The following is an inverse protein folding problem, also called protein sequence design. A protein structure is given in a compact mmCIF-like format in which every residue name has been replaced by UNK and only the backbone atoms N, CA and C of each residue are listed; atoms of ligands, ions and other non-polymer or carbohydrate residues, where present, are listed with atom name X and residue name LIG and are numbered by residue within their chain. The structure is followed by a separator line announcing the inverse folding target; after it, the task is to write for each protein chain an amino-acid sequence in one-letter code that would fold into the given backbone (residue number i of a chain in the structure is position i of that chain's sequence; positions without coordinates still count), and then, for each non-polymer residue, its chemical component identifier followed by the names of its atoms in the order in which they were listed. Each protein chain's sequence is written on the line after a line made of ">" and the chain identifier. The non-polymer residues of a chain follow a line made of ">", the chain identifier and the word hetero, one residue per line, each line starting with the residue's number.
data_IF_097138283600
#
_entry.id   IF_097138283600
#
_cell.length_a   1.000
_cell.length_b   1.000
_cell.length_c   1.000
_cell.angle_alpha   90.00
_cell.angle_beta   90.00
_cell.angle_gamma   90.00
#
_symmetry.space_group_name_H-M   'P 1'
#
loop_
_entity.id
_entity.type
_entity.pdbx_description
1 polymer ?
#
# COMPACT_ATOMS: atom_id res chain seq x y z
N UNK A 1 -14.07 3.64 -14.39
CA UNK A 1 -13.21 4.34 -13.66
C UNK A 1 -11.86 3.37 -13.85
N UNK A 2 -10.77 4.09 -14.50
CA UNK A 2 -9.13 3.48 -14.44
C UNK A 2 -8.76 3.49 -12.77
N UNK A 3 -8.91 2.43 -12.11
CA UNK A 3 -8.03 2.76 -10.21
C UNK A 3 -6.75 2.25 -10.59
N UNK A 4 -6.19 2.45 -10.17
CA UNK A 4 -4.61 1.79 -9.68
C UNK A 4 -4.28 1.69 -8.15
N UNK A 5 -4.81 0.05 -7.99
CA UNK A 5 -4.25 -0.12 -6.48
C UNK A 5 -2.87 -0.22 -6.23
N UNK A 6 -2.50 0.32 -5.31
CA UNK A 6 -1.22 -0.27 -4.59
C UNK A 6 -1.40 -0.62 -3.33
N UNK A 7 -0.57 -2.61 -3.85
CA UNK A 7 -0.81 -3.09 -3.01
C UNK A 7 0.71 -4.21 -2.35
N UNK A 8 1.77 -3.40 -1.77
CA UNK A 8 3.64 -3.60 -1.56
C UNK A 8 3.14 -5.05 -0.48
N UNK A 9 1.88 -5.90 -0.32
CA UNK A 9 2.32 -6.83 0.47
C UNK A 9 1.29 -8.08 -0.25
N UNK A 10 1.48 -8.54 -1.81
CA UNK A 10 0.83 -9.18 -2.18
C UNK A 10 0.71 -10.83 -1.91
N UNK A 11 0.20 -10.94 -0.91
CA UNK A 11 -0.30 -13.01 -0.24
C UNK A 11 -1.53 -13.07 0.72
N UNK A 12 -1.65 -13.87 0.96
CA UNK A 12 -2.95 -13.88 1.81
C UNK A 12 -4.19 -13.46 1.20
N UNK A 13 -4.46 -13.00 2.28
CA UNK A 13 -6.00 -11.95 2.51
C UNK A 13 -5.87 -10.70 1.35
N UNK A 14 -4.29 -10.08 1.62
CA UNK A 14 -4.65 -9.11 0.74
C UNK A 14 -5.01 -9.36 -0.34
N UNK A 15 -3.96 -10.67 -1.18
CA UNK A 15 -4.06 -11.01 -2.81
C UNK A 15 -5.44 -11.33 -2.70
N UNK A 16 -6.21 -11.75 -1.64
CA UNK A 16 -7.76 -12.19 -2.07
C UNK A 16 -8.36 -11.26 -2.06
N UNK A 17 -7.95 -10.15 -1.46
CA UNK A 17 -9.21 -8.80 -1.04
C UNK A 17 -8.67 -8.32 -2.50
N UNK A 18 -8.18 -7.92 -3.10
CA UNK A 18 -7.32 -6.97 -4.30
C UNK A 18 -7.92 -7.86 -5.54
N UNK A 19 -7.79 -9.42 -5.66
CA UNK A 19 -7.94 -9.72 -6.49
C UNK A 19 -9.67 -9.77 -6.82
N UNK A 20 -10.53 -9.90 -5.75
CA UNK A 20 -11.71 -10.52 -5.57
C UNK A 20 -12.06 -8.77 -6.04
N UNK A 21 -11.50 -7.88 -6.06
CA UNK A 21 -12.34 -6.32 -6.07
C UNK A 21 -12.28 -6.49 -7.48
N UNK A 22 -10.87 -6.27 -7.99
CA UNK A 22 -10.55 -6.32 -9.55
C UNK A 22 -11.79 -7.20 -10.45
N UNK A 23 -11.49 -8.94 -9.70
CA UNK A 23 -12.20 -9.46 -10.41
C UNK A 23 -14.45 -9.33 -10.61
N UNK A 24 -14.89 -8.84 -9.57
CA UNK A 24 -16.02 -8.55 -9.81
C UNK A 24 -16.70 -6.69 -9.47
N UNK A 25 -15.44 -5.93 -10.12
CA UNK A 25 -15.44 -4.40 -10.04
C UNK A 25 -16.29 -4.42 -11.45
N UNK A 26 -17.09 -3.19 -11.76
CA UNK A 26 -17.56 -2.31 -12.65
C UNK A 26 -16.43 -1.51 -13.42
N UNK A 27 -15.11 -1.32 -12.43
CA UNK A 27 -14.11 -0.24 -12.96
C UNK A 27 -12.67 -1.09 -13.16
N UNK A 28 -12.26 -0.38 -14.28
CA UNK A 28 -10.99 -1.17 -14.31
C UNK A 28 -9.99 -0.93 -13.29
N UNK A 29 -9.86 -2.01 -13.12
CA UNK A 29 -8.87 -2.04 -11.26
C UNK A 29 -7.41 -2.64 -12.33
N UNK A 30 -6.23 -1.61 -12.00
CA UNK A 30 -5.23 -2.36 -12.02
C UNK A 30 -4.19 -2.18 -11.13
N UNK A 31 -3.87 -3.90 -10.95
CA UNK A 31 -2.97 -4.33 -9.68
C UNK A 31 -1.39 -4.08 -9.63
N UNK A 32 -1.22 -2.88 -8.90
CA UNK A 32 0.35 -2.27 -9.02
C UNK A 32 0.53 -3.46 -7.42
N UNK A 33 1.45 -4.23 -7.70
CA UNK A 33 2.06 -5.18 -6.68
C UNK A 33 2.99 -5.27 -6.71
N UNK A 34 3.85 -6.15 -5.34
CA UNK A 34 5.03 -6.76 -4.75
C UNK A 34 4.68 -7.94 -4.40
N UNK A 35 5.52 -8.90 -4.43
CA UNK A 35 5.44 -10.13 -3.95
C UNK A 35 5.50 -9.93 -2.20
N UNK A 36 4.25 -10.80 -1.44
CA UNK A 36 4.02 -10.41 0.06
C UNK A 36 5.07 -11.41 0.55
N UNK A 37 6.62 -11.07 0.88
CA UNK A 37 7.38 -11.21 1.21
C UNK A 37 8.00 -10.39 2.30
N UNK A 38 8.74 -10.11 3.29
CA UNK A 38 9.38 -9.13 4.16
C UNK A 38 8.66 -7.59 4.46
N UNK A 39 7.49 -8.37 5.09
CA UNK A 39 6.09 -7.18 5.07
C UNK A 39 6.94 -6.22 5.52
N UNK A 40 8.13 -6.10 6.66
CA UNK A 40 8.72 -5.04 7.13
C UNK A 40 9.44 -4.38 6.14
N UNK A 41 10.09 -4.95 5.01
CA UNK A 41 10.87 -3.86 4.37
C UNK A 41 9.53 -3.51 3.20
N UNK A 42 8.17 -3.89 3.44
CA UNK A 42 7.36 -4.00 1.75
C UNK A 42 6.61 -2.48 2.30
N UNK A 43 6.69 -2.19 4.12
CA UNK A 43 5.95 -0.66 5.00
C UNK A 43 7.32 0.70 4.51
N UNK A 44 8.68 -0.17 4.46
CA UNK A 44 9.58 0.98 4.34
C UNK A 44 9.86 1.70 2.60
N UNK A 45 9.89 0.22 1.94
CA UNK A 45 10.79 0.32 0.22
C UNK A 45 9.50 0.43 -0.24
N UNK A 46 8.93 -0.57 -0.12
CA UNK A 46 6.92 -0.36 -1.41
C UNK A 46 7.03 0.40 -1.66
N UNK A 47 7.02 2.21 -1.05
CA UNK A 47 6.50 3.55 -1.71
C UNK A 47 7.65 3.84 -2.93
N UNK A 48 8.65 3.57 -2.96
CA UNK A 48 9.40 3.81 -4.13
C UNK A 48 9.35 2.92 -5.35
N UNK A 49 9.09 1.80 -5.29
CA UNK A 49 9.04 1.04 -6.11
C UNK A 49 7.41 0.69 -6.84
N UNK A 50 6.86 1.18 -6.35
CA UNK A 50 5.36 0.87 -6.77
C UNK A 50 5.12 2.84 -7.21
N UNK A 51 5.50 3.55 -6.96
CA UNK A 51 5.42 4.87 -7.56
C UNK A 51 6.21 4.80 -9.08
N UNK A 52 7.24 4.59 -9.39
CA UNK A 52 8.10 3.76 -10.54
C UNK A 52 7.54 3.36 -11.57
N UNK A 53 6.32 2.07 -11.15
CA UNK A 53 5.71 1.47 -11.63
C UNK A 53 4.34 1.90 -12.09
N UNK A 54 4.38 2.89 -11.17
CA UNK A 54 2.55 3.69 -11.12
C UNK A 54 3.07 4.66 -12.69
N UNK A 55 4.10 5.64 -12.60
CA UNK A 55 4.46 6.41 -13.40
C UNK A 55 4.53 6.04 -14.63
N UNK A 56 5.02 4.79 -15.00
CA UNK A 56 5.39 4.05 -16.17
C UNK A 56 4.03 3.50 -16.56
N UNK A 57 2.61 3.63 -15.96
CA UNK A 57 1.65 3.26 -16.74
C UNK A 57 1.21 4.70 -18.13
N UNK A 58 1.08 3.59 -19.81
CA UNK A 58 0.75 4.15 -20.19
C UNK A 58 -0.97 5.02 -20.43
N UNK A 59 -1.80 4.35 -19.23
CA UNK A 59 -2.95 5.21 -19.07
C UNK A 59 -2.95 6.02 -17.39
N UNK A 60 -3.18 7.30 -17.75
CA UNK A 60 -3.15 7.68 -16.21
C UNK A 60 -3.93 6.88 -15.43
N UNK A 61 -4.13 6.89 -14.44
CA UNK A 61 -5.27 6.83 -13.63
C UNK A 61 -6.28 7.80 -12.65
N UNK A 62 -7.35 7.49 -12.77
CA UNK A 62 -8.19 8.38 -12.67
C UNK A 62 -8.63 8.24 -10.83
N UNK A 63 -8.49 6.87 -10.27
CA UNK A 63 -8.37 7.17 -8.70
C UNK A 63 -6.98 6.24 -8.44
N UNK A 64 -6.26 6.70 -7.82
CA UNK A 64 -5.41 5.40 -6.92
C UNK A 64 -5.80 5.29 -5.48
N UNK A 65 -5.76 4.25 -5.61
CA UNK A 65 -6.00 3.27 -4.16
C UNK A 65 -5.08 2.57 -3.59
N UNK A 66 -4.92 2.54 -2.11
CA UNK A 66 -3.50 2.43 -1.38
C UNK A 66 -3.47 1.79 -0.34
N UNK A 67 -3.05 0.32 -0.10
CA UNK A 67 -3.39 -0.03 1.25
C UNK A 67 -2.27 0.04 2.36
N UNK A 68 -2.93 0.31 3.33
CA UNK A 68 -2.24 0.28 4.90
C UNK A 68 -0.83 -0.27 5.19
N UNK A 69 -0.40 -1.20 4.01
CA UNK A 69 1.10 -2.19 3.86
C UNK A 69 2.41 -0.63 3.12
N UNK A 70 1.61 0.35 3.17
CA UNK A 70 1.80 1.56 1.76
C UNK A 70 2.71 2.47 3.32
N UNK A 71 3.82 2.88 2.72
CA UNK A 71 4.62 4.35 3.56
C UNK A 71 3.80 5.26 2.08
N UNK A 72 2.71 6.03 2.67
CA UNK A 72 1.36 6.81 1.38
C UNK A 72 2.16 7.96 1.97
N UNK A 73 3.03 8.73 2.63
CA UNK A 73 3.12 9.94 2.52
C UNK A 73 4.28 10.05 1.60
N UNK A 74 5.47 9.13 1.18
CA UNK A 74 6.26 9.25 0.78
C UNK A 74 5.89 8.85 -0.77
N UNK A 75 5.04 7.67 -0.94
CA UNK A 75 4.71 7.62 -2.11
C UNK A 75 3.93 8.77 -2.64
N UNK A 76 2.79 9.35 -2.03
CA UNK A 76 2.38 10.31 -2.40
C UNK A 76 3.56 11.80 -2.84
N UNK A 77 4.16 12.04 -2.08
CA UNK A 77 5.36 13.29 -2.70
C UNK A 77 5.63 12.50 -3.48
N UNK A 78 5.98 10.91 -4.18
CA UNK A 78 7.17 10.58 -5.56
C UNK A 78 5.94 10.78 -6.70
N UNK A 79 5.00 11.46 -6.34
CA UNK A 79 3.46 10.46 -7.29
C UNK A 79 2.87 12.09 -8.12
N UNK A 80 2.55 12.82 -6.69
CA UNK A 80 1.96 14.08 -7.28
C UNK A 80 2.96 15.34 -7.94
N UNK A 81 3.94 14.95 -8.63
CA UNK A 81 4.37 15.96 -9.85
C UNK A 81 3.91 15.54 -10.89
N UNK A 82 3.35 14.13 -11.16
CA UNK A 82 2.58 13.47 -12.53
C UNK A 82 1.43 13.89 -12.43
N UNK A 83 0.71 13.42 -10.68
CA UNK A 83 -0.94 13.53 -10.40
C UNK A 83 -1.34 14.33 -9.80
N UNK A 84 -1.20 15.59 -9.68
CA UNK A 84 -1.27 16.42 -8.71
C UNK A 84 -2.91 16.42 -8.31
N UNK A 85 -3.71 16.13 -9.11
CA UNK A 85 -4.97 16.44 -8.63
C UNK A 85 -6.12 14.95 -8.93
N UNK A 86 -5.03 13.55 -9.14
CA UNK A 86 -5.62 12.18 -9.09
C UNK A 86 -5.79 11.83 -7.41
N UNK A 87 -7.28 11.78 -7.14
CA UNK A 87 -7.29 11.60 -6.04
C UNK A 87 -7.03 10.45 -5.37
N UNK A 88 -6.19 10.05 -4.07
CA UNK A 88 -5.48 9.19 -3.34
C UNK A 88 -6.16 8.64 -2.25
N UNK A 89 -6.88 7.42 -1.93
CA UNK A 89 -7.65 6.82 -0.97
C UNK A 89 -6.76 5.98 -0.29
N UNK A 90 -7.06 5.69 0.70
CA UNK A 90 -6.34 4.67 1.43
C UNK A 90 -6.89 3.62 2.32
N UNK A 91 -6.75 2.13 1.65
CA UNK A 91 -7.57 1.45 2.31
C UNK A 91 -6.71 0.75 3.71
N UNK A 92 -7.25 0.44 4.83
CA UNK A 92 -7.05 0.17 5.91
C UNK A 92 -7.47 -1.19 6.04
N UNK A 93 -6.42 -2.38 5.56
CA UNK A 93 -7.16 -3.71 5.64
C UNK A 93 -6.33 -4.28 6.83
N UNK A 94 -5.41 -3.79 7.47
CA UNK A 94 -4.92 -4.19 8.81
C UNK A 94 -4.50 -2.53 9.54
N UNK A 95 -4.36 -2.55 10.72
CA UNK A 95 -3.76 -1.35 11.40
C UNK A 95 -2.20 -1.66 12.60
N UNK A 96 -1.28 -1.26 11.92
CA UNK A 96 -0.04 -1.87 12.93
C UNK A 96 -0.23 -1.05 14.18
N UNK A 97 -1.28 -0.12 14.94
CA UNK A 97 -0.69 0.07 15.99
C UNK A 97 -1.61 -0.96 16.70
N UNK A 98 -2.17 -1.90 16.32
CA UNK A 98 -3.59 -2.88 17.34
C UNK A 98 -3.70 -4.13 16.76
N UNK A 99 -2.50 -4.36 15.85
CA UNK A 99 -2.51 -5.64 14.78
C UNK A 99 -1.86 -6.50 15.95
N UNK A 100 -2.23 -8.00 15.91
CA UNK A 100 -1.16 -8.78 17.06
C UNK A 100 -0.08 -9.17 16.24
N UNK A 101 1.04 -8.82 16.96
CA UNK A 101 2.04 -9.33 16.16
C UNK A 101 2.98 -10.71 17.03
N UNK A 102 3.09 -11.49 16.04
CA UNK A 102 3.69 -12.59 16.92
C UNK A 102 4.59 -12.36 17.63
N UNK A 103 4.15 -13.72 19.11
CA UNK A 103 5.48 -13.75 20.01
C UNK A 103 6.69 -13.98 19.70
N UNK A 104 7.10 -14.71 18.58
CA UNK A 104 8.49 -14.70 17.85
C UNK A 104 9.03 -13.83 17.52
N UNK A 105 8.54 -12.37 16.84
CA UNK A 105 8.76 -11.72 16.61
C UNK A 105 9.73 -10.44 17.28
N UNK A 106 11.09 -10.67 16.90
CA UNK A 106 12.00 -9.70 17.52
C UNK A 106 11.79 -8.54 17.72
N UNK A 107 11.49 -7.87 16.88
CA UNK A 107 11.21 -6.32 17.15
C UNK A 107 10.36 -5.86 17.97
N UNK A 108 9.30 -6.94 18.59
CA UNK A 108 8.56 -6.58 19.29
C UNK A 108 9.12 -6.62 20.74
N UNK A 109 10.06 -7.67 20.84
CA UNK A 109 11.30 -7.91 22.44
C UNK A 109 11.87 -6.65 22.10
N UNK A 110 12.56 -6.61 20.85
CA UNK A 110 13.25 -5.04 21.07
C UNK A 110 12.72 -3.82 21.28
N UNK A 111 11.48 -3.73 20.82
CA UNK A 111 10.79 -2.63 20.67
C UNK A 111 10.70 -1.58 19.77
N UNK A 112 11.23 -2.57 18.41
CA UNK A 112 11.56 -1.70 17.32
C UNK A 112 9.74 -1.84 16.35
N UNK A 113 9.15 -2.37 17.03
CA UNK A 113 7.58 -2.21 15.83
C UNK A 113 6.85 -0.99 15.82
N UNK A 114 6.93 0.44 16.63
CA UNK A 114 6.28 1.60 16.87
C UNK A 114 6.57 2.29 15.07
N UNK A 115 7.07 1.89 14.45
CA UNK A 115 7.59 2.41 13.60
C UNK A 115 6.35 2.06 11.96
N UNK A 116 6.35 1.14 12.53
CA UNK A 116 4.92 0.57 11.23
C UNK A 116 3.75 1.48 11.78
N UNK A 117 3.27 0.96 13.02
CA UNK A 117 2.21 2.13 13.51
C UNK A 117 2.29 3.19 13.25
N UNK A 118 3.33 3.68 13.48
CA UNK A 118 3.90 5.50 12.52
C UNK A 118 3.59 5.90 11.22
N UNK A 119 3.82 4.88 10.25
CA UNK A 119 3.49 4.66 8.94
C UNK A 119 2.10 4.96 8.82
N UNK A 120 1.35 3.81 9.23
CA UNK A 120 0.13 4.02 9.36
C UNK A 120 -0.46 5.64 9.59
N UNK A 121 -0.09 5.81 10.73
CA UNK A 121 -0.71 6.84 11.14
C UNK A 121 -0.49 8.32 10.41
N UNK A 122 0.92 8.33 10.18
CA UNK A 122 1.28 9.29 9.42
C UNK A 122 0.44 9.38 7.81
N UNK A 123 -0.21 8.28 7.52
CA UNK A 123 -0.91 7.85 5.97
C UNK A 123 -2.38 8.32 6.31
N UNK A 124 -2.71 8.60 7.36
CA UNK A 124 -4.10 9.08 7.36
C UNK A 124 -4.12 10.81 7.34
N UNK A 125 -2.62 11.66 7.63
CA UNK A 125 -2.82 12.74 7.47
C UNK A 125 -2.92 13.55 6.37
#
# INVERSE_FOLDING_TARGET
>A
MRIALIEPFFTGSHRRWAEGWQAHSAHDIHLLTLAGRHWKWRMHGGAVTLAEALLALEQAPEVIVATDMLDLATFAALIRPTYPQVPLLLYMHENQLTYPWSPTDEDVRLRRDRHYAWINYTSTL
#
